data_IF_542564393597
#
_entry.id   IF_542564393597
#
_cell.length_a   1.000
_cell.length_b   1.000
_cell.length_c   1.000
_cell.angle_alpha   90.00
_cell.angle_beta   90.00
_cell.angle_gamma   90.00
#
_symmetry.space_group_name_H-M   'P 1'
#
loop_
_entity.id
_entity.type
_entity.pdbx_description
1 polymer ?
#
# COMPACT_ATOMS: atom_id res chain seq x y z
N UNK A 1 12.93 3.28 7.13
CA UNK A 1 11.59 2.94 7.28
C UNK A 1 11.34 1.55 7.51
N UNK A 2 10.54 0.88 8.17
CA UNK A 2 10.03 -0.38 8.30
C UNK A 2 7.95 -0.73 7.54
N UNK A 3 8.27 -1.84 7.60
CA UNK A 3 6.47 -2.23 7.48
C UNK A 3 5.98 -1.53 9.12
N UNK A 4 6.08 -1.60 10.00
CA UNK A 4 6.13 -1.33 11.42
C UNK A 4 5.11 0.03 11.25
N UNK A 5 6.24 0.67 10.55
CA UNK A 5 5.95 2.13 10.24
C UNK A 5 4.40 2.69 9.75
N UNK A 6 4.26 1.84 8.77
CA UNK A 6 3.10 1.59 7.39
C UNK A 6 1.90 1.14 8.00
N UNK A 7 2.34 -0.11 8.69
CA UNK A 7 0.99 -1.05 9.23
C UNK A 7 -0.03 0.03 10.28
N UNK A 8 0.11 0.54 10.76
CA UNK A 8 -0.41 1.32 12.10
C UNK A 8 -1.56 2.05 10.95
N UNK A 9 -1.15 2.56 10.04
CA UNK A 9 -1.51 3.96 9.30
C UNK A 9 -2.80 3.40 8.77
N UNK A 10 -2.59 2.11 7.88
CA UNK A 10 -3.24 1.39 7.01
C UNK A 10 -3.93 0.54 7.91
N UNK A 11 -3.71 0.05 9.40
CA UNK A 11 -5.03 -0.57 9.97
C UNK A 11 -5.73 0.41 10.30
N UNK A 12 -5.60 1.57 10.54
CA UNK A 12 -6.89 2.60 10.92
C UNK A 12 -7.46 3.08 10.07
N UNK A 13 -7.84 2.74 8.79
CA UNK A 13 -8.90 2.46 7.44
C UNK A 13 -9.43 1.71 7.35
N UNK A 14 -8.72 0.33 7.46
CA UNK A 14 -9.31 -1.27 7.55
C UNK A 14 -8.73 -2.00 8.53
N UNK A 15 -9.38 -2.02 9.85
CA UNK A 15 -8.83 -3.02 10.85
C UNK A 15 -9.08 -4.35 10.36
N UNK A 16 -8.38 -5.45 10.79
CA UNK A 16 -8.04 -6.40 10.61
C UNK A 16 -7.41 -6.79 9.02
N UNK A 17 -7.78 -6.07 8.00
CA UNK A 17 -8.02 -6.75 6.87
C UNK A 17 -6.48 -5.73 5.85
N UNK A 18 -5.49 -5.56 6.90
CA UNK A 18 -4.49 -4.81 6.06
C UNK A 18 -3.47 -6.00 6.19
N UNK A 19 -2.61 -6.58 5.36
CA UNK A 19 -1.00 -7.50 5.25
C UNK A 19 -0.16 -6.64 4.54
N UNK A 20 1.08 -7.48 5.09
CA UNK A 20 2.47 -6.89 4.17
C UNK A 20 2.34 -8.07 3.01
N UNK A 21 2.60 -7.64 2.23
CA UNK A 21 2.89 -8.09 0.49
C UNK A 21 1.68 -9.28 0.29
N UNK A 22 1.16 -10.08 0.84
CA UNK A 22 0.23 -10.98 0.73
C UNK A 22 -1.01 -11.28 1.97
N UNK A 23 -1.93 -11.32 1.32
CA UNK A 23 -2.84 -11.91 1.90
C UNK A 23 -2.97 -13.23 2.51
N UNK A 24 -3.45 -13.77 3.81
CA UNK A 24 -3.81 -14.80 4.04
C UNK A 24 -4.48 -15.83 3.18
N UNK A 25 -4.40 -17.26 2.77
CA UNK A 25 -5.32 -18.04 2.37
C UNK A 25 -5.19 -18.65 3.54
N UNK A 26 -6.20 -18.32 4.24
CA UNK A 26 -6.69 -19.40 5.77
C UNK A 26 -8.68 -20.06 5.49
N UNK A 27 -8.35 -20.97 6.09
CA UNK A 27 -9.76 -20.82 6.71
C UNK A 27 -10.55 -20.37 8.22
N UNK A 28 -11.40 -19.64 7.81
CA UNK A 28 -12.23 -19.07 6.83
C UNK A 28 -11.33 -17.91 5.93
N UNK A 29 -11.52 -17.64 4.19
CA UNK A 29 -10.95 -16.60 3.38
C UNK A 29 -11.14 -15.48 4.33
N UNK A 30 -9.84 -14.80 4.12
CA UNK A 30 -9.91 -12.90 4.04
C UNK A 30 -11.10 -13.04 2.84
N UNK A 31 -12.16 -11.77 3.80
CA UNK A 31 -13.18 -11.68 3.04
C UNK A 31 -13.03 -9.80 2.31
N UNK A 32 -13.25 -9.27 0.83
CA UNK A 32 -13.06 -8.21 0.75
C UNK A 32 -13.65 -7.27 1.30
N UNK A 33 -13.83 -6.08 1.90
CA UNK A 33 -12.32 -5.59 1.13
C UNK A 33 -10.98 -5.64 1.58
N UNK A 34 -10.35 -5.68 1.37
CA UNK A 34 -8.71 -5.75 1.39
C UNK A 34 -7.39 -5.17 0.93
N UNK A 35 -6.60 -5.32 1.88
CA UNK A 35 -5.18 -3.89 1.76
C UNK A 35 -4.29 -4.71 2.09
N UNK A 36 -3.01 -4.91 1.02
CA UNK A 36 -1.78 -5.08 0.75
C UNK A 36 -0.82 -3.93 0.96
N UNK A 37 0.01 -3.86 1.29
CA UNK A 37 1.57 -2.92 1.28
C UNK A 37 2.41 -3.62 1.16
N UNK A 38 3.05 -3.27 0.37
CA UNK A 38 4.53 -3.83 -0.08
C UNK A 38 5.60 -2.51 0.17
N UNK A 39 6.73 -2.82 1.24
CA UNK A 39 7.68 -1.82 1.21
C UNK A 39 8.95 -2.59 0.56
N UNK A 40 9.97 -1.30 -0.17
CA UNK A 40 11.34 -1.95 -0.67
C UNK A 40 11.92 -0.47 -1.01
N UNK A 41 13.32 -0.61 -0.36
CA UNK A 41 14.01 0.42 -0.29
C UNK A 41 15.49 -0.04 -1.81
N UNK A 42 15.51 0.89 -2.64
CA UNK A 42 16.53 1.20 -3.32
C UNK A 42 17.53 1.89 -2.99
N UNK A 43 18.91 0.82 -2.34
CA UNK A 43 20.31 2.01 -2.00
C UNK A 43 20.49 2.55 -3.13
N UNK A 44 19.94 3.92 -3.17
CA UNK A 44 21.07 4.76 -3.74
C UNK A 44 22.21 5.66 -3.53
N UNK A 45 23.53 5.34 -4.34
CA UNK A 45 24.73 5.74 -3.75
C UNK A 45 24.86 7.28 -4.26
N UNK A 46 24.78 7.93 -3.68
CA UNK A 46 24.95 9.77 -3.78
C UNK A 46 26.35 10.23 -3.91
N UNK A 47 27.25 10.17 -5.09
CA UNK A 47 28.38 10.83 -5.25
C UNK A 47 28.48 12.14 -4.47
N UNK A 48 28.97 12.22 -2.71
CA UNK A 48 28.83 13.22 -2.38
C UNK A 48 27.52 14.39 -1.31
N UNK A 49 26.85 13.24 -0.61
CA UNK A 49 25.85 13.25 0.33
C UNK A 49 26.01 12.40 1.16
N UNK A 50 25.37 12.75 2.14
CA UNK A 50 24.92 11.53 3.31
C UNK A 50 23.41 10.41 2.37
N UNK A 51 23.51 9.31 2.70
CA UNK A 51 23.21 8.53 1.64
C UNK A 51 21.36 8.92 2.62
N UNK A 52 20.23 9.15 1.29
CA UNK A 52 18.95 9.31 1.58
C UNK A 52 18.59 7.75 1.17
N UNK A 53 17.63 7.06 2.56
CA UNK A 53 17.22 6.05 1.68
C UNK A 53 15.76 6.33 1.06
N UNK A 54 15.74 6.15 -0.08
CA UNK A 54 14.74 6.50 -1.04
C UNK A 54 13.88 4.59 -0.39
N UNK A 55 12.72 4.56 0.10
CA UNK A 55 11.85 3.55 0.03
C UNK A 55 10.29 3.85 -0.95
N UNK A 56 9.98 2.86 -1.51
CA UNK A 56 8.96 2.95 -2.78
C UNK A 56 7.88 2.00 -1.80
N UNK A 57 6.77 2.54 -1.80
CA UNK A 57 5.55 2.22 -1.07
C UNK A 57 4.32 1.41 -1.93
N UNK A 58 3.98 0.58 -2.07
CA UNK A 58 2.98 0.06 -2.97
C UNK A 58 1.98 -0.11 -2.19
N UNK A 59 0.48 0.17 -2.12
CA UNK A 59 -0.50 0.01 -1.27
C UNK A 59 -1.35 -0.89 -2.72
N UNK A 60 -2.04 -1.92 -2.33
CA UNK A 60 -3.15 -2.38 -3.63
C UNK A 60 -3.89 -2.78 -2.25
N UNK A 61 -5.54 -2.09 -2.71
CA UNK A 61 -6.52 -2.26 -2.40
C UNK A 61 -7.50 -3.70 -2.98
N UNK A 62 -8.05 -4.54 -2.78
CA UNK A 62 -8.91 -5.12 -3.62
C UNK A 62 -10.51 -5.26 -2.90
N UNK A 63 -11.65 -5.24 -4.04
CA UNK A 63 -12.61 -4.95 -3.19
C UNK A 63 -13.56 -5.42 -4.42
N UNK A 64 -14.72 -5.71 -4.44
CA UNK A 64 -15.90 -5.73 -4.60
C UNK A 64 -16.27 -5.35 -6.22
N UNK A 65 -16.21 -3.92 -5.68
CA UNK A 65 -16.65 -2.60 -6.57
C UNK A 65 -15.51 -1.76 -6.60
N UNK A 66 -14.96 -1.37 -8.04
CA UNK A 66 -13.87 -0.22 -8.00
C UNK A 66 -13.98 0.72 -7.34
N UNK A 67 -15.55 1.30 -7.22
CA UNK A 67 -15.43 2.67 -6.03
C UNK A 67 -15.09 2.58 -4.95
N UNK A 68 -15.83 1.05 -4.37
CA UNK A 68 -14.88 0.89 -2.97
C UNK A 68 -13.53 0.86 -2.98
N UNK A 69 -13.04 0.08 -3.97
CA UNK A 69 -11.34 0.17 -4.01
C UNK A 69 -10.89 1.48 -3.77
N UNK A 70 -11.39 2.30 -4.70
CA UNK A 70 -10.56 3.68 -5.03
C UNK A 70 -10.89 4.58 -3.71
N UNK A 71 -11.93 4.31 -3.21
CA UNK A 71 -12.48 5.22 -1.91
C UNK A 71 -11.46 4.51 -0.89
N UNK A 72 -11.17 3.67 -0.86
CA UNK A 72 -10.07 2.96 0.51
C UNK A 72 -8.78 3.26 0.27
N UNK A 73 -8.30 3.36 -1.01
CA UNK A 73 -6.97 3.78 -1.47
C UNK A 73 -6.95 5.53 -1.20
N UNK A 74 -7.64 6.01 -1.17
CA UNK A 74 -7.63 7.46 -1.17
C UNK A 74 -7.96 7.47 0.19
N UNK A 75 -8.17 6.93 1.28
CA UNK A 75 -8.22 6.99 2.65
C UNK A 75 -7.08 6.76 2.79
N UNK A 76 -6.12 5.63 2.47
CA UNK A 76 -4.66 5.08 2.19
C UNK A 76 -3.80 6.03 2.22
N UNK A 77 -4.41 6.78 1.10
CA UNK A 77 -3.48 8.51 0.35
C UNK A 77 -3.51 9.54 1.87
N UNK A 78 -4.56 9.63 2.42
CA UNK A 78 -4.88 10.20 3.43
C UNK A 78 -3.93 10.37 4.48
N UNK A 79 -3.56 8.46 4.95
CA UNK A 79 -3.17 8.28 5.99
C UNK A 79 -2.10 8.26 6.11
N UNK A 80 -1.41 8.50 5.42
CA UNK A 80 0.38 8.20 5.09
C UNK A 80 1.12 9.65 4.68
N UNK A 81 0.00 10.62 4.89
CA UNK A 81 0.47 12.12 4.12
C UNK A 81 1.54 12.68 5.24
N UNK A 82 1.24 12.29 6.64
CA UNK A 82 2.46 12.61 7.11
C UNK A 82 3.96 12.17 6.98
N UNK A 83 4.10 11.08 6.28
CA UNK A 83 5.27 10.76 5.51
C UNK A 83 5.83 11.49 4.46
N UNK A 84 5.44 12.47 3.67
CA UNK A 84 5.25 13.66 2.95
C UNK A 84 5.67 12.44 1.51
N UNK A 85 4.77 11.66 1.06
CA UNK A 85 5.14 10.72 -0.25
C UNK A 85 5.30 11.49 -1.16
N UNK A 86 6.35 10.86 -2.14
CA UNK A 86 6.34 11.92 -3.43
C UNK A 86 6.36 10.85 -3.99
N UNK A 87 6.74 11.60 -6.13
CA UNK A 87 6.22 10.46 -7.08
C UNK A 87 5.01 9.72 -7.03
N UNK A 88 3.47 10.18 -6.79
CA UNK A 88 2.39 9.24 -6.12
C UNK A 88 1.67 9.26 -7.24
N UNK A 89 1.77 7.44 -8.09
CA UNK A 89 0.85 7.01 -9.18
C UNK A 89 -0.05 6.50 -8.82
N UNK A 90 -1.50 6.13 -9.32
CA UNK A 90 -2.32 5.66 -9.06
C UNK A 90 -2.59 5.05 -10.16
N UNK A 91 -3.00 3.33 -10.05
CA UNK A 91 -3.88 2.62 -10.91
C UNK A 91 -4.81 1.66 -10.75
N UNK A 92 -5.70 1.74 -11.48
CA UNK A 92 -6.87 0.58 -11.10
C UNK A 92 -6.77 -1.00 -12.09
N UNK A 93 -7.21 -1.42 -11.41
CA UNK A 93 -7.09 -3.25 -12.32
C UNK A 93 -8.36 -4.58 -11.74
N UNK A 94 -8.43 -5.28 -12.27
CA UNK A 94 -9.36 -6.16 -12.05
C UNK A 94 -8.47 -7.67 -11.91
N UNK A 95 -8.09 -8.19 -10.70
CA UNK A 95 -7.66 -9.06 -10.74
C UNK A 95 -8.33 -10.44 -10.47
N UNK A 96 -8.21 -11.36 -11.83
CA UNK A 96 -8.72 -12.43 -11.82
C UNK A 96 -8.84 -13.40 -11.26
N UNK A 97 -8.03 -13.69 -10.80
CA UNK A 97 -7.73 -14.86 -9.73
C UNK A 97 -8.50 -15.05 -8.40
N UNK A 98 -8.85 -13.72 -7.95
CA UNK A 98 -9.86 -13.40 -6.63
C UNK A 98 -11.06 -12.98 -7.10
N UNK A 99 -11.04 -13.13 -8.39
CA UNK A 99 -12.28 -11.67 -8.94
C UNK A 99 -13.05 -10.57 -8.21
N UNK A 100 -11.70 -9.70 -8.20
CA UNK A 100 -11.49 -8.64 -7.49
C UNK A 100 -11.21 -7.35 -8.14
N UNK A 101 -11.84 -6.14 -8.31
CA UNK A 101 -11.70 -5.05 -8.55
C UNK A 101 -9.67 -4.33 -7.29
N UNK A 102 -8.77 -4.29 -7.95
CA UNK A 102 -7.94 -3.36 -7.35
C UNK A 102 -7.77 -2.38 -7.91
N UNK A 103 -7.73 -1.03 -6.70
CA UNK A 103 -6.65 0.13 -6.62
C UNK A 103 -5.94 0.20 -6.23
N UNK A 104 -4.56 0.37 -7.09
CA UNK A 104 -3.10 0.59 -6.92
C UNK A 104 -2.44 1.81 -6.43
N UNK A 105 -2.01 2.57 -5.31
CA UNK A 105 -1.33 3.04 -5.03
C UNK A 105 -0.16 3.09 -4.84
N UNK A 106 0.84 3.63 -5.50
CA UNK A 106 2.85 3.73 -5.81
C UNK A 106 3.17 4.92 -4.93
N UNK A 107 3.93 4.98 -4.19
CA UNK A 107 4.66 6.46 -3.86
C UNK A 107 6.04 6.29 -3.50
N UNK A 108 7.00 7.15 -3.31
CA UNK A 108 8.36 6.86 -2.50
C UNK A 108 8.44 7.88 -1.68
N UNK A 109 9.39 7.30 -0.54
CA UNK A 109 9.10 8.15 0.84
C UNK A 109 11.16 8.32 1.29
N UNK A 110 11.31 9.55 1.06
CA UNK A 110 12.26 9.61 1.54
C UNK A 110 12.78 9.89 3.12
N UNK A 111 13.79 9.49 3.58
CA UNK A 111 14.45 8.94 4.59
C UNK A 111 15.89 9.68 5.06
#
# INVERSE_FOLDING_TARGET
MTEADIFPLLASILPEQVFPYVAPQLEPPVRPPWCVFSLYGIDQDVLNGQAGQLNTLQIDVYALTIDEARMIRDKARSAIAGLHPTELSETNGYEPDTELYRATLECQIWQ
#
